data_IF_560342149001
#
_entry.id   IF_560342149001
#
_cell.length_a   1.000
_cell.length_b   1.000
_cell.length_c   1.000
_cell.angle_alpha   90.00
_cell.angle_beta   90.00
_cell.angle_gamma   90.00
#
_symmetry.space_group_name_H-M   'P 1'
#
loop_
_entity.id
_entity.type
_entity.pdbx_description
1 polymer ?
#
# COMPACT_ATOMS: atom_id res chain seq x y z
N UNK A 1 -8.57 -11.47 -8.38
CA UNK A 1 -7.31 -10.83 -8.10
C UNK A 1 -7.91 -9.48 -7.69
N UNK A 2 -7.77 -9.20 -5.85
CA UNK A 2 -9.11 -8.10 -5.10
C UNK A 2 -8.44 -6.93 -5.57
N UNK A 3 -7.32 -6.20 -5.93
CA UNK A 3 -6.96 -5.06 -6.21
C UNK A 3 -6.36 -4.50 -7.45
N UNK A 4 -6.40 -6.28 -8.92
CA UNK A 4 -5.79 -5.57 -10.05
C UNK A 4 -6.71 -4.46 -10.85
N UNK A 5 -7.93 -4.89 -10.71
CA UNK A 5 -8.83 -3.96 -11.94
C UNK A 5 -9.30 -2.93 -11.28
N UNK A 6 -8.28 -2.17 -10.73
CA UNK A 6 -8.78 -0.57 -10.38
C UNK A 6 -8.08 0.00 -11.50
N UNK A 7 -8.70 1.32 -11.38
CA UNK A 7 -8.51 2.54 -12.56
C UNK A 7 -6.86 3.13 -12.58
N UNK A 8 -6.56 3.49 -13.01
CA UNK A 8 -4.80 3.87 -13.04
C UNK A 8 -5.04 5.52 -12.55
N UNK A 9 -5.97 6.41 -12.55
CA UNK A 9 -6.89 7.64 -12.42
C UNK A 9 -7.01 7.18 -10.63
N UNK A 10 -7.28 6.37 -9.70
CA UNK A 10 -7.55 6.18 -8.16
C UNK A 10 -6.25 5.31 -7.78
N UNK A 11 -5.33 4.79 -8.41
CA UNK A 11 -4.22 4.61 -7.90
C UNK A 11 -3.06 6.30 -7.64
N UNK A 12 -3.33 6.96 -8.85
CA UNK A 12 -2.55 8.23 -8.89
C UNK A 12 -3.15 8.89 -7.64
N UNK A 13 -4.21 9.37 -7.30
CA UNK A 13 -5.39 10.01 -6.79
C UNK A 13 -4.76 9.21 -4.89
N UNK A 14 -4.79 8.09 -4.84
CA UNK A 14 -3.94 7.53 -3.36
C UNK A 14 -2.39 7.80 -3.28
N UNK A 15 -1.62 7.53 -4.30
CA UNK A 15 -0.22 8.12 -4.17
C UNK A 15 -0.10 9.76 -3.90
N UNK A 16 -0.88 10.43 -4.71
CA UNK A 16 -1.12 11.78 -4.04
C UNK A 16 -1.36 12.38 -2.45
N UNK A 17 -2.26 11.50 -1.92
CA UNK A 17 -2.41 11.46 -0.81
C UNK A 17 -1.50 10.94 0.14
N UNK A 18 -0.61 9.97 -0.18
CA UNK A 18 0.23 9.21 0.33
C UNK A 18 1.30 10.55 0.26
N UNK A 19 1.62 10.86 -0.13
CA UNK A 19 2.59 11.76 -0.49
C UNK A 19 2.41 13.02 0.39
N UNK A 20 1.24 14.01 0.47
CA UNK A 20 0.58 14.89 1.14
C UNK A 20 0.56 14.20 2.45
N UNK A 21 0.51 13.17 3.01
CA UNK A 21 0.64 12.43 4.72
C UNK A 21 2.53 12.58 4.51
N UNK A 22 2.86 12.37 3.91
CA UNK A 22 4.31 12.18 3.94
C UNK A 22 4.97 13.53 4.11
N UNK A 23 4.44 14.63 3.15
CA UNK A 23 4.76 15.88 3.48
C UNK A 23 4.52 16.40 4.71
N UNK A 24 3.03 16.16 5.01
CA UNK A 24 2.41 16.42 6.50
C UNK A 24 3.43 16.37 7.43
N UNK A 25 3.75 14.93 7.60
CA UNK A 25 4.44 14.01 8.55
C UNK A 25 6.14 14.87 8.74
N UNK A 26 6.62 14.69 7.82
CA UNK A 26 7.83 14.92 7.71
C UNK A 26 8.28 16.62 7.68
N UNK A 27 6.90 17.42 8.12
CA UNK A 27 7.32 18.70 7.94
C UNK A 27 7.95 19.64 6.43
N UNK A 28 7.92 19.02 5.34
CA UNK A 28 8.91 19.35 4.13
C UNK A 28 7.94 20.18 3.39
N UNK A 29 8.30 20.92 2.64
CA UNK A 29 7.80 22.35 1.63
C UNK A 29 7.15 21.18 0.81
N UNK A 30 5.82 22.08 0.26
CA UNK A 30 5.36 21.39 -1.38
C UNK A 30 5.99 20.76 -2.22
N UNK A 31 7.18 21.71 -2.87
CA UNK A 31 7.94 21.18 -3.99
C UNK A 31 8.97 20.02 -3.52
N UNK A 32 9.24 19.65 -2.43
CA UNK A 32 10.42 18.65 -2.09
C UNK A 32 10.01 17.29 -3.03
N UNK A 33 11.26 17.00 -3.04
CA UNK A 33 10.93 15.21 -4.07
C UNK A 33 10.28 14.42 -3.41
N UNK A 34 9.20 14.04 -3.53
CA UNK A 34 8.22 12.90 -2.75
C UNK A 34 9.37 11.75 -2.90
N UNK A 35 9.96 11.26 -3.04
CA UNK A 35 10.69 10.15 -3.33
C UNK A 35 11.60 10.28 -2.10
N UNK A 36 12.47 11.29 -1.59
CA UNK A 36 12.55 11.74 -0.13
C UNK A 36 11.87 11.12 0.91
N UNK A 37 10.47 11.61 0.98
CA UNK A 37 9.30 11.56 2.62
C UNK A 37 9.36 10.05 2.26
N UNK A 38 8.83 9.33 1.40
CA UNK A 38 8.43 7.61 1.74
C UNK A 38 9.70 7.13 1.99
N UNK A 39 10.73 7.18 1.78
CA UNK A 39 12.11 6.55 2.37
C UNK A 39 12.36 6.77 3.75
N UNK A 40 11.89 8.07 3.79
CA UNK A 40 12.43 8.57 5.41
C UNK A 40 11.72 7.57 6.19
N UNK A 41 9.38 7.59 5.92
CA UNK A 41 9.10 7.13 6.83
C UNK A 41 8.82 5.33 6.61
N UNK A 42 9.96 5.18 5.59
CA UNK A 42 10.15 3.78 4.99
C UNK A 42 8.84 2.98 4.57
N UNK A 43 8.18 4.16 3.94
CA UNK A 43 6.79 3.55 3.57
C UNK A 43 6.84 3.01 2.03
N UNK A 44 5.85 2.55 1.38
CA UNK A 44 6.00 1.98 -0.13
C UNK A 44 5.11 2.66 -0.33
N UNK A 45 5.22 2.71 -2.07
CA UNK A 45 4.81 3.13 -2.80
C UNK A 45 3.42 2.35 -3.05
N UNK A 46 2.34 3.25 -3.49
CA UNK A 46 0.75 2.58 -3.62
C UNK A 46 0.70 1.60 -4.80
N UNK A 47 1.54 1.88 -5.50
CA UNK A 47 1.72 0.62 -6.57
C UNK A 47 2.07 -0.39 -6.15
N UNK A 48 3.24 -0.75 -4.82
CA UNK A 48 3.20 -1.80 -4.64
C UNK A 48 2.74 -2.20 -3.25
N UNK A 49 1.88 -1.25 -2.47
CA UNK A 49 1.52 -2.08 -1.50
C UNK A 49 -0.15 -2.81 -2.20
N UNK A 50 -0.45 -2.31 -3.41
CA UNK A 50 -1.80 -2.93 -3.73
C UNK A 50 -1.50 -4.46 -4.49
N UNK A 51 0.28 -4.88 -4.71
CA UNK A 51 0.53 -6.01 -5.24
C UNK A 51 0.69 -6.92 -4.08
N UNK A 52 1.70 -5.79 -3.05
CA UNK A 52 2.29 -6.65 -1.40
C UNK A 52 1.13 -6.92 -0.88
N UNK A 53 0.24 -5.90 -0.73
CA UNK A 53 -0.78 -6.50 0.29
C UNK A 53 -1.88 -7.92 0.35
N UNK A 54 -2.25 -8.01 -0.99
CA UNK A 54 -2.72 -8.90 -0.98
C UNK A 54 -2.52 -10.47 -1.04
N UNK A 55 -0.68 -10.64 -1.30
CA UNK A 55 0.40 -11.96 -1.45
C UNK A 55 0.20 -11.82 0.07
N UNK A 56 0.80 -10.76 1.30
CA UNK A 56 0.82 -11.59 2.20
C UNK A 56 -0.12 -11.38 3.29
N UNK A 57 -1.82 -11.31 2.84
CA UNK A 57 -3.31 -11.91 3.24
C UNK A 57 -2.92 -13.47 2.49
N UNK A 58 -2.77 -13.33 0.89
CA UNK A 58 -2.85 -14.81 0.65
C UNK A 58 -1.83 -15.69 1.72
N UNK A 59 -0.11 -15.26 1.61
CA UNK A 59 0.42 -16.48 2.51
C UNK A 59 -0.40 -16.53 4.01
N UNK A 60 -0.70 -15.53 5.05
CA UNK A 60 -0.88 -15.61 5.85
C UNK A 60 -2.43 -16.43 6.29
N UNK A 61 -2.92 -16.60 5.08
CA UNK A 61 -4.03 -17.55 5.27
C UNK A 61 -3.43 -18.93 5.22
N UNK A 62 -2.65 -19.21 4.05
CA UNK A 62 -1.87 -20.46 4.38
C UNK A 62 -1.06 -21.20 5.12
N UNK A 63 -0.78 -19.88 5.71
CA UNK A 63 -0.05 -20.24 7.07
C UNK A 63 -0.49 -20.44 8.16
N UNK A 64 -2.21 -20.17 8.28
CA UNK A 64 -2.66 -20.18 9.39
C UNK A 64 -2.55 -19.40 10.85
N UNK A 65 -2.16 -18.25 10.38
CA UNK A 65 -1.60 -16.94 10.68
C UNK A 65 -2.61 -15.95 10.70
N UNK A 66 -3.44 -15.81 9.65
CA UNK A 66 -4.52 -15.67 9.30
C UNK A 66 -6.04 -15.36 10.37
N UNK A 67 -6.97 -14.58 10.25
CA UNK A 67 -8.16 -14.44 10.64
C UNK A 67 -8.84 -16.08 10.73
N UNK A 68 -9.22 -16.42 11.09
CA UNK A 68 -10.25 -18.26 10.86
C UNK A 68 -11.07 -18.23 9.65
N UNK A 69 -11.92 -17.33 9.48
CA UNK A 69 -13.22 -16.67 8.19
C UNK A 69 -12.28 -16.87 7.11
N UNK A 70 -10.89 -16.23 6.85
CA UNK A 70 -10.09 -16.98 5.50
C UNK A 70 -9.99 -17.90 4.37
N UNK A 71 -9.76 -18.72 6.01
CA UNK A 71 -9.20 -19.74 5.51
C UNK A 71 -9.94 -20.91 4.68
N UNK A 72 -10.73 -20.89 4.93
CA UNK A 72 -11.98 -21.76 4.30
C UNK A 72 -11.86 -20.77 2.43
N UNK A 73 -11.35 -20.10 1.91
CA UNK A 73 -11.62 -19.05 1.05
C UNK A 73 -10.26 -19.04 0.09
N UNK A 74 -9.05 -19.72 0.94
CA UNK A 74 -8.06 -20.25 -0.45
C UNK A 74 -7.17 -21.36 0.18
N UNK A 75 -8.16 -22.70 0.77
CA UNK A 75 -8.40 -23.71 0.64
C UNK A 75 -9.33 -24.30 -0.32
#
# INVERSE_FOLDING_TARGET
ALFQNIQKRFLQKLQMLQNAAACLLLGTHKHQSVSHGLTKLYWLLIDKIIQFKPSCIAFKALHNVGPYHLRHRFT
#
